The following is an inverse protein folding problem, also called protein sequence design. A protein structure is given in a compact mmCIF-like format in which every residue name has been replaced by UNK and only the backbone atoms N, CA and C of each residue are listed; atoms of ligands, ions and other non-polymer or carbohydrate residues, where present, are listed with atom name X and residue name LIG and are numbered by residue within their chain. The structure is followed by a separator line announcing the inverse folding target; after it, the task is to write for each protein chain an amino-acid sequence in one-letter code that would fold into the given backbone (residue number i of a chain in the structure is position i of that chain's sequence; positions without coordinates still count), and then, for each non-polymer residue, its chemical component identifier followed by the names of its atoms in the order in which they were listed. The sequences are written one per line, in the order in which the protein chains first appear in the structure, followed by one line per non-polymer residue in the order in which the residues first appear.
data_IF_503927822118
#
_entry.id   IF_503927822118
#
_cell.length_a   1.000
_cell.length_b   1.000
_cell.length_c   1.000
_cell.angle_alpha   90.00
_cell.angle_beta   90.00
_cell.angle_gamma   90.00
#
_symmetry.space_group_name_H-M   'P 1'
#
loop_
_entity.id
_entity.type
_entity.pdbx_description
1 polymer ?
#
# COMPACT_ATOMS: atom_id res chain seq x y z
N UNK A 1 9.39 23.39 6.72
CA UNK A 1 8.61 22.19 6.64
C UNK A 1 9.20 21.39 5.69
N UNK A 2 10.07 20.36 5.68
CA UNK A 2 11.04 19.35 5.24
C UNK A 2 10.18 18.83 4.05
N UNK A 3 9.78 18.67 2.79
CA UNK A 3 9.11 18.37 1.94
C UNK A 3 9.46 17.05 1.27
N UNK A 4 10.56 16.60 1.69
CA UNK A 4 11.07 14.96 1.79
C UNK A 4 10.15 14.23 2.90
N UNK A 5 10.31 14.84 4.16
CA UNK A 5 9.14 14.43 4.90
C UNK A 5 7.84 13.89 5.26
N UNK A 6 7.52 15.39 4.32
CA UNK A 6 5.68 14.99 4.06
C UNK A 6 6.02 13.85 2.75
N UNK A 7 6.05 13.75 2.06
CA UNK A 7 6.48 13.03 0.70
C UNK A 7 6.56 11.99 1.65
N UNK A 8 7.61 11.21 2.10
CA UNK A 8 7.97 9.75 2.65
C UNK A 8 6.66 9.22 3.71
N UNK A 9 6.18 10.00 4.64
CA UNK A 9 4.70 10.32 5.31
C UNK A 9 3.49 9.87 5.06
N UNK A 10 3.22 10.03 3.49
CA UNK A 10 2.52 10.32 2.71
C UNK A 10 2.53 9.06 2.25
N UNK A 11 3.59 8.56 1.65
CA UNK A 11 3.93 7.35 0.92
C UNK A 11 3.51 6.20 2.32
N UNK A 12 4.57 6.19 3.43
CA UNK A 12 3.62 5.48 4.56
C UNK A 12 2.16 5.50 4.81
N UNK A 13 1.43 6.44 5.21
CA UNK A 13 0.32 6.29 5.38
C UNK A 13 -0.99 6.08 4.41
N UNK A 14 -0.87 6.27 3.34
CA UNK A 14 -1.35 6.12 2.46
C UNK A 14 -1.13 5.01 1.01
N UNK A 15 0.08 4.96 1.34
CA UNK A 15 0.58 4.03 0.38
C UNK A 15 0.58 2.30 1.14
N UNK A 16 1.50 2.59 2.14
CA UNK A 16 2.05 1.00 2.86
C UNK A 16 0.46 0.62 4.08
N UNK A 17 0.30 1.63 4.64
CA UNK A 17 -0.71 1.53 6.19
C UNK A 17 -2.16 1.38 5.56
N UNK A 18 -2.34 2.76 4.87
CA UNK A 18 -3.68 2.34 3.98
C UNK A 18 -4.28 1.95 2.52
N UNK A 19 -3.43 1.44 1.97
CA UNK A 19 -3.61 0.21 1.04
C UNK A 19 -3.01 -1.30 1.21
N UNK A 20 -1.64 -1.34 1.53
CA UNK A 20 -0.99 -2.41 1.00
C UNK A 20 -1.20 -3.13 2.33
N UNK A 21 -1.35 -2.79 3.65
CA UNK A 21 -1.78 -3.65 4.62
C UNK A 21 -3.05 -4.18 4.88
N UNK A 22 -4.02 -3.32 4.47
CA UNK A 22 -5.57 -4.02 4.01
C UNK A 22 -5.57 -4.94 3.13
N UNK A 23 -4.76 -4.19 2.08
CA UNK A 23 -5.00 -5.37 0.57
C UNK A 23 -4.50 -6.90 0.87
N UNK A 24 -3.24 -6.66 1.92
CA UNK A 24 -2.80 -7.91 2.10
C UNK A 24 -3.39 -8.70 3.22
N UNK A 25 -4.40 -8.26 3.96
CA UNK A 25 -5.26 -9.32 4.90
C UNK A 25 -6.41 -9.34 3.72
N UNK A 26 -7.00 -8.17 3.10
CA UNK A 26 -8.29 -8.93 2.38
C UNK A 26 -7.67 -9.94 1.16
N UNK A 27 -6.60 -9.95 0.56
CA UNK A 27 -6.25 -10.92 -0.11
C UNK A 27 -6.01 -12.10 0.37
N UNK A 28 -5.18 -11.99 1.71
CA UNK A 28 -5.29 -13.55 2.29
C UNK A 28 -6.48 -14.00 2.67
N UNK A 29 -7.52 -13.76 3.13
CA UNK A 29 -8.79 -13.89 3.16
C UNK A 29 -9.31 -14.37 2.52
N UNK A 30 -9.43 -13.77 0.55
CA UNK A 30 -10.26 -14.43 -0.94
C UNK A 30 -9.31 -15.74 -0.37
N UNK A 31 -8.09 -15.45 -0.42
CA UNK A 31 -6.72 -17.45 -0.63
C UNK A 31 -7.70 -18.51 0.14
N UNK A 32 -7.95 -17.96 1.54
CA UNK A 32 -8.04 -18.73 2.52
C UNK A 32 -10.05 -19.46 2.53
N UNK A 33 -10.92 -18.30 1.85
CA UNK A 33 -12.20 -18.38 1.62
C UNK A 33 -12.80 -19.47 0.57
N UNK A 34 -11.27 -19.18 -0.81
CA UNK A 34 -11.42 -20.10 -1.90
C UNK A 34 -11.01 -21.23 -1.33
N UNK A 35 -10.23 -22.30 -0.57
CA UNK A 35 -9.58 -23.36 -0.31
C UNK A 35 -8.23 -23.05 -1.09
N UNK A 36 -7.45 -22.13 -1.37
CA UNK A 36 -6.46 -22.00 -2.41
C UNK A 36 -5.11 -22.19 -0.83
N UNK A 37 -5.12 -21.88 0.09
CA UNK A 37 -4.06 -21.52 0.98
C UNK A 37 -4.86 -21.11 2.33
N UNK A 38 -3.63 -21.88 3.29
CA UNK A 38 -4.46 -21.67 4.81
C UNK A 38 -4.20 -20.04 5.21
N UNK A 39 -4.85 -19.54 5.79
CA UNK A 39 -4.60 -18.19 6.31
C UNK A 39 -3.10 -17.56 6.47
N UNK A 40 -2.95 -18.60 7.37
CA UNK A 40 -1.39 -18.40 8.67
C UNK A 40 0.06 -19.04 7.09
N UNK A 41 -0.45 -19.49 5.95
CA UNK A 41 0.30 -20.23 5.25
C UNK A 41 1.37 -18.77 4.37
N UNK A 42 0.11 -17.90 4.01
CA UNK A 42 0.30 -16.87 3.03
C UNK A 42 0.79 -15.67 3.50
N UNK A 43 0.09 -15.48 4.95
CA UNK A 43 0.20 -13.65 5.41
C UNK A 43 1.58 -12.76 5.26
N UNK A 44 2.04 -13.76 5.66
CA UNK A 44 3.88 -13.22 5.95
C UNK A 44 4.42 -12.53 4.69
N UNK A 45 4.18 -13.47 3.59
CA UNK A 45 4.35 -13.23 2.00
C UNK A 45 3.82 -11.52 1.44
N UNK A 46 2.54 -11.88 1.84
CA UNK A 46 1.16 -11.24 1.66
C UNK A 46 1.69 -9.54 2.30
N UNK A 47 1.96 -9.58 3.75
CA UNK A 47 2.02 -8.32 4.04
C UNK A 47 3.91 -8.01 4.04
N UNK A 48 4.19 -8.81 3.09
CA UNK A 48 5.91 -8.22 2.61
C UNK A 48 5.27 -7.64 1.23
N UNK A 49 4.96 -8.24 0.57
CA UNK A 49 4.44 -8.10 -1.18
C UNK A 49 3.51 -6.75 -1.58
N UNK A 50 2.41 -6.73 -0.60
CA UNK A 50 1.78 -5.83 -0.98
C UNK A 50 2.27 -4.44 -0.10
N UNK A 51 2.72 -4.49 0.98
CA UNK A 51 3.84 -3.36 1.48
C UNK A 51 4.82 -2.34 0.44
N UNK A 52 5.03 -3.53 -0.15
CA UNK A 52 6.04 -2.80 -1.17
C UNK A 52 5.50 -2.25 -2.86
N UNK A 53 4.40 -2.90 -3.03
CA UNK A 53 3.63 -2.61 -4.22
C UNK A 53 2.48 -0.88 -3.57
N UNK A 54 2.51 -1.07 -1.98
CA UNK A 54 1.85 0.51 -1.88
C UNK A 54 2.87 1.76 -1.37
N UNK A 55 4.13 1.17 -1.48
CA UNK A 55 5.30 2.37 -1.34
C UNK A 55 5.38 2.55 -2.86
N UNK A 56 5.21 2.02 -4.18
CA UNK A 56 4.76 2.26 -5.38
C UNK A 56 3.76 3.16 -5.42
N UNK A 57 2.68 2.53 -5.14
CA UNK A 57 0.97 3.50 -4.92
C UNK A 57 0.86 4.66 -4.42
N UNK A 58 1.74 4.89 -3.14
CA UNK A 58 1.80 6.11 -2.52
C UNK A 58 2.96 6.97 -3.51
N UNK A 59 3.85 6.38 -4.14
CA UNK A 59 4.90 7.24 -4.59
C UNK A 59 3.87 8.47 -5.84
N UNK A 60 2.96 6.89 -6.47
CA UNK A 60 2.00 7.64 -7.90
C UNK A 60 1.53 8.38 -7.61
N UNK A 61 0.83 8.31 -6.59
CA UNK A 61 -0.21 8.96 -6.08
C UNK A 61 -0.19 10.46 -5.59
N UNK A 62 1.15 10.61 -4.61
CA UNK A 62 1.58 11.54 -4.45
C UNK A 62 1.96 12.52 -5.66
N UNK A 63 2.83 12.23 -6.77
CA UNK A 63 3.21 12.84 -8.02
C UNK A 63 1.81 13.52 -8.70
N UNK A 64 0.67 12.44 -8.25
CA UNK A 64 -0.47 12.77 -9.22
C UNK A 64 -1.12 13.94 -8.68
N UNK A 65 -0.99 14.00 -6.97
CA UNK A 65 -1.84 15.45 -6.32
C UNK A 65 -0.87 16.45 -6.66
N UNK A 66 0.45 16.19 -6.60
CA UNK A 66 1.48 17.59 -7.14
C UNK A 66 1.47 18.03 -8.48
N UNK A 67 1.07 17.18 -9.36
CA UNK A 67 0.73 17.66 -10.62
C UNK A 67 -1.14 18.51 -10.79
N UNK A 68 -1.76 17.87 -9.97
CA UNK A 68 -3.09 18.34 -9.99
C UNK A 68 -2.47 19.67 -9.38
N UNK A 69 -2.19 19.39 -8.35
CA UNK A 69 -1.75 21.33 -7.95
C UNK A 69 -0.96 22.52 -8.42
N UNK A 70 -0.32 21.76 -9.32
CA UNK A 70 0.22 22.68 -10.23
C UNK A 70 -0.51 23.31 -11.34
N UNK A 71 -1.83 22.67 -11.56
CA UNK A 71 -2.68 22.63 -12.60
C UNK A 71 -3.85 23.67 -12.22
N UNK A 72 -4.30 23.67 -11.43
CA UNK A 72 -5.10 24.62 -10.85
C UNK A 72 -4.66 25.85 -10.18
#
# INVERSE_FOLDING_TARGET
MNINHTKFRFILLKGVLGWGIPTAILFQLIMYFTGEQDFFDGIISSLIIFPLVGILYGYFLWHSKYKKERNN
#
